data_IF_697162178157
#
_entry.id   IF_697162178157
#
_cell.length_a   1.000
_cell.length_b   1.000
_cell.length_c   1.000
_cell.angle_alpha   90.00
_cell.angle_beta   90.00
_cell.angle_gamma   90.00
#
_symmetry.space_group_name_H-M   'P 1'
#
loop_
_entity.id
_entity.type
_entity.pdbx_description
1 polymer ?
#
# COMPACT_ATOMS: atom_id res chain seq x y z
N UNK A 1 -3.48 9.26 -77.06
CA UNK A 1 -3.73 7.89 -76.04
C UNK A 1 -2.90 8.24 -74.80
N UNK A 2 -1.30 8.57 -75.12
CA UNK A 2 -0.54 7.99 -73.65
C UNK A 2 -1.21 9.07 -72.47
N UNK A 3 -1.71 10.14 -72.72
CA UNK A 3 -1.95 11.54 -71.63
C UNK A 3 -3.33 10.43 -70.88
N UNK A 4 -4.32 9.97 -71.58
CA UNK A 4 -5.69 9.76 -70.93
C UNK A 4 -5.18 8.14 -70.12
N UNK A 5 -3.93 7.37 -70.52
CA UNK A 5 -3.81 6.37 -69.96
C UNK A 5 -2.47 6.33 -68.90
N UNK A 6 -1.81 7.96 -68.71
CA UNK A 6 -1.05 8.58 -67.98
C UNK A 6 -2.12 8.91 -66.45
N UNK A 7 -3.71 9.70 -66.90
CA UNK A 7 -4.50 10.50 -66.21
C UNK A 7 -5.32 8.71 -65.57
N UNK A 8 -5.56 7.56 -66.28
CA UNK A 8 -6.30 6.40 -65.76
C UNK A 8 -5.32 5.99 -64.52
N UNK A 9 -3.77 6.13 -65.00
CA UNK A 9 -2.96 5.85 -63.79
C UNK A 9 -3.12 6.42 -62.40
N UNK A 10 -2.81 7.31 -62.70
CA UNK A 10 -2.75 8.17 -61.45
C UNK A 10 -4.57 8.47 -60.83
N UNK A 11 -5.51 8.35 -61.72
CA UNK A 11 -6.93 7.80 -60.46
C UNK A 11 -6.72 6.73 -59.94
N UNK A 12 -6.32 5.48 -60.94
CA UNK A 12 -6.08 4.09 -59.89
C UNK A 12 -5.09 4.04 -58.84
N UNK A 13 -3.98 4.96 -58.59
CA UNK A 13 -2.98 5.40 -57.69
C UNK A 13 -4.05 5.50 -56.31
N UNK A 14 -4.75 7.07 -56.66
CA UNK A 14 -5.37 7.55 -55.65
C UNK A 14 -6.49 6.29 -55.08
N UNK A 15 -7.06 5.72 -55.35
CA UNK A 15 -8.43 4.62 -54.76
C UNK A 15 -7.53 3.84 -54.00
N UNK A 16 -5.91 3.71 -54.34
CA UNK A 16 -5.64 2.59 -53.26
C UNK A 16 -5.02 2.96 -51.86
N UNK A 17 -4.97 4.19 -51.91
CA UNK A 17 -4.40 5.17 -50.88
C UNK A 17 -5.51 4.76 -50.20
N UNK A 18 -6.85 5.52 -50.34
CA UNK A 18 -8.01 5.94 -49.30
C UNK A 18 -8.61 4.62 -48.75
N UNK A 19 -8.18 3.01 -49.08
CA UNK A 19 -8.40 2.06 -48.48
C UNK A 19 -7.85 1.94 -47.48
N UNK A 20 -6.58 2.64 -46.83
CA UNK A 20 -5.77 2.00 -45.86
C UNK A 20 -6.40 2.64 -44.16
N UNK A 21 -7.16 3.06 -44.46
CA UNK A 21 -7.41 4.26 -42.94
C UNK A 21 -8.44 3.11 -42.27
N UNK A 22 -9.19 1.96 -42.54
CA UNK A 22 -10.07 1.42 -41.42
C UNK A 22 -8.82 0.26 -40.60
N UNK A 23 -7.64 0.22 -40.63
CA UNK A 23 -7.08 -1.16 -39.64
C UNK A 23 -6.90 -0.38 -38.06
N UNK A 24 -7.44 0.63 -37.57
CA UNK A 24 -6.83 1.11 -36.33
C UNK A 24 -8.70 1.30 -35.83
N UNK A 25 -9.57 1.65 -36.31
CA UNK A 25 -10.76 1.84 -35.71
C UNK A 25 -11.34 1.39 -34.64
N UNK A 26 -11.09 -0.32 -34.44
CA UNK A 26 -11.56 -0.67 -33.71
C UNK A 26 -10.21 -0.10 -32.50
N UNK A 27 -9.34 -0.14 -32.41
CA UNK A 27 -8.62 0.32 -31.59
C UNK A 27 -8.95 1.76 -30.65
N UNK A 28 -9.47 2.57 -31.49
CA UNK A 28 -10.12 3.66 -31.29
C UNK A 28 -11.43 3.29 -30.50
N UNK A 29 -12.36 2.14 -30.96
CA UNK A 29 -13.66 2.34 -30.50
C UNK A 29 -13.29 1.24 -28.83
N UNK A 30 -12.62 0.44 -28.29
CA UNK A 30 -11.84 -0.43 -27.85
C UNK A 30 -11.02 1.19 -26.22
N UNK A 31 -10.45 2.15 -27.08
CA UNK A 31 -10.30 3.44 -26.11
C UNK A 31 -10.98 3.91 -25.45
N UNK A 32 -12.18 4.34 -26.39
CA UNK A 32 -13.22 5.02 -26.75
C UNK A 32 -13.92 4.80 -25.01
N UNK A 33 -13.96 3.35 -25.27
CA UNK A 33 -14.34 2.28 -24.10
C UNK A 33 -14.16 2.18 -22.59
N UNK A 34 -12.71 2.75 -22.69
CA UNK A 34 -12.23 2.65 -21.26
C UNK A 34 -12.07 4.17 -20.73
N UNK A 35 -12.07 4.66 -21.79
CA UNK A 35 -12.27 6.73 -21.03
C UNK A 35 -12.76 7.57 -19.84
N UNK A 36 -14.23 7.04 -19.70
CA UNK A 36 -14.94 7.38 -18.72
C UNK A 36 -14.48 6.87 -17.52
N UNK A 37 -14.40 8.51 -16.74
CA UNK A 37 -14.02 8.82 -15.02
C UNK A 37 -14.99 7.25 -14.89
N UNK A 38 -14.02 6.55 -14.12
CA UNK A 38 -14.64 5.22 -13.26
C UNK A 38 -14.76 6.06 -11.81
N UNK A 39 -16.25 6.11 -11.23
CA UNK A 39 -16.34 6.50 -9.48
C UNK A 39 -16.60 5.51 -9.19
N UNK A 40 -15.08 5.77 -7.98
CA UNK A 40 -14.56 4.44 -6.80
C UNK A 40 -15.56 4.47 -5.95
N UNK A 41 -15.51 3.42 -5.58
CA UNK A 41 -16.16 3.17 -4.34
C UNK A 41 -16.18 4.10 -3.26
N UNK A 42 -17.06 4.16 -2.68
CA UNK A 42 -16.89 5.16 -1.57
C UNK A 42 -16.04 4.77 0.21
N UNK A 43 -15.51 5.83 0.68
CA UNK A 43 -14.61 5.33 1.60
C UNK A 43 -15.37 4.78 2.70
N UNK A 44 -16.73 5.06 2.98
CA UNK A 44 -17.55 4.26 4.05
C UNK A 44 -18.07 2.80 3.98
N UNK A 45 -18.16 3.14 2.16
CA UNK A 45 -18.78 1.74 2.35
C UNK A 45 -17.21 0.47 2.23
N UNK A 46 -16.14 1.20 1.96
CA UNK A 46 -14.51 0.27 2.00
C UNK A 46 -14.84 -0.19 3.53
N UNK A 47 -15.10 0.93 4.17
CA UNK A 47 -14.77 0.49 5.74
C UNK A 47 -15.93 -0.67 6.37
N UNK A 48 -17.40 -0.59 5.61
CA UNK A 48 -18.49 -2.01 6.04
C UNK A 48 -17.81 -3.54 5.22
N UNK A 49 -17.06 -3.14 4.63
CA UNK A 49 -16.28 -4.81 3.68
C UNK A 49 -15.93 -5.58 5.01
N UNK A 50 -15.42 -6.66 5.16
CA UNK A 50 -15.34 -7.81 5.61
C UNK A 50 -13.31 -7.46 5.23
N UNK A 51 -12.52 -7.81 5.69
CA UNK A 51 -11.03 -7.88 5.36
C UNK A 51 -10.74 -9.30 4.61
N UNK A 52 -10.41 -9.45 3.63
CA UNK A 52 -10.21 -10.43 2.58
C UNK A 52 -8.77 -11.09 3.44
N UNK A 53 -8.18 -10.64 4.00
CA UNK A 53 -6.85 -11.05 4.69
C UNK A 53 -7.51 -12.02 5.92
N UNK A 54 -7.22 -13.45 5.99
CA UNK A 54 -8.10 -14.24 7.25
C UNK A 54 -6.57 -14.16 7.88
N UNK A 55 -6.61 -13.63 8.89
CA UNK A 55 -5.64 -13.63 9.97
C UNK A 55 -6.04 -14.52 10.81
N UNK A 56 -5.17 -15.40 10.72
CA UNK A 56 -4.85 -16.86 11.95
C UNK A 56 -4.49 -16.46 13.32
N UNK A 57 -5.53 -15.79 14.71
CA UNK A 57 -5.23 -15.92 15.57
C UNK A 57 -4.62 -17.05 16.11
N UNK A 58 -3.06 -16.44 16.54
CA UNK A 58 -2.18 -17.02 17.30
C UNK A 58 -2.45 -17.06 18.42
N UNK A 59 -3.00 -18.56 18.94
CA UNK A 59 -3.83 -18.36 20.42
C UNK A 59 -2.33 -18.34 21.24
N UNK A 60 -2.05 -17.11 22.01
CA UNK A 60 -0.95 -17.13 23.06
C UNK A 60 -1.62 -18.73 23.96
N UNK A 61 -0.38 -19.63 23.78
CA UNK A 61 -0.62 -20.56 24.88
C UNK A 61 -1.15 -20.28 26.19
N UNK A 62 -2.16 -21.13 26.83
CA UNK A 62 -2.67 -20.53 28.84
C UNK A 62 -1.38 -21.60 29.27
N UNK A 63 -0.41 -22.33 28.77
CA UNK A 63 0.47 -22.94 29.48
C UNK A 63 1.87 -21.84 30.22
N UNK A 64 1.15 -21.51 31.21
CA UNK A 64 2.38 -21.29 32.18
C UNK A 64 1.36 -20.87 33.46
N UNK A 65 0.98 -22.24 33.91
CA UNK A 65 0.21 -22.72 35.20
C UNK A 65 1.27 -22.64 35.85
N UNK A 66 2.01 -21.92 36.76
CA UNK A 66 2.67 -22.43 38.31
C UNK A 66 1.94 -23.69 39.11
N UNK A 67 3.22 -24.41 39.65
CA UNK A 67 2.91 -25.45 40.89
C UNK A 67 3.64 -24.74 41.18
N UNK A 68 3.02 -24.18 43.31
CA UNK A 68 3.32 -24.36 44.44
C UNK A 68 4.11 -25.70 44.84
N UNK A 69 4.95 -25.31 45.25
CA UNK A 69 5.71 -26.16 45.88
C UNK A 69 7.04 -25.45 46.90
N UNK A 70 6.77 -25.61 48.08
CA UNK A 70 7.13 -25.06 49.43
C UNK A 70 8.31 -25.24 49.24
N UNK A 71 9.59 -24.55 48.91
CA UNK A 71 11.02 -24.75 48.98
C UNK A 71 11.53 -23.28 49.23
N UNK A 72 12.72 -22.64 50.38
CA UNK A 72 12.93 -21.26 50.66
C UNK A 72 13.44 -20.63 49.39
N UNK A 73 12.84 -20.35 48.65
CA UNK A 73 13.06 -19.43 47.38
C UNK A 73 13.74 -18.43 47.75
N UNK A 74 15.18 -17.80 47.66
CA UNK A 74 15.78 -17.06 47.31
C UNK A 74 15.18 -16.08 46.21
N UNK A 75 14.84 -14.78 46.76
CA UNK A 75 14.06 -13.86 45.73
C UNK A 75 14.83 -13.71 44.24
N UNK A 76 14.11 -14.61 43.45
CA UNK A 76 14.53 -14.38 42.40
C UNK A 76 14.02 -12.89 41.78
N UNK A 77 14.78 -12.58 41.61
CA UNK A 77 14.61 -10.67 41.26
C UNK A 77 14.72 -11.26 39.47
N UNK A 78 13.05 -10.83 38.96
CA UNK A 78 12.89 -11.17 37.52
C UNK A 78 13.59 -9.66 36.97
N UNK A 79 14.75 -9.64 36.44
CA UNK A 79 15.16 -8.48 35.74
C UNK A 79 14.13 -8.26 34.71
N UNK A 80 13.96 -6.73 35.09
CA UNK A 80 13.23 -6.49 33.66
C UNK A 80 13.45 -6.67 32.01
N UNK A 81 12.66 -7.48 31.25
CA UNK A 81 12.83 -8.11 30.31
C UNK A 81 13.82 -6.16 29.28
N UNK A 82 14.95 -6.33 28.52
CA UNK A 82 15.33 -5.55 28.18
C UNK A 82 13.48 -4.39 26.69
N UNK A 83 14.09 -3.37 27.23
CA UNK A 83 13.27 -2.61 26.34
C UNK A 83 13.43 -2.91 25.14
N UNK A 84 12.85 -3.17 23.73
CA UNK A 84 12.85 -3.34 22.38
C UNK A 84 12.54 -2.21 21.94
N UNK A 85 13.42 -1.31 21.16
CA UNK A 85 13.61 -0.45 20.56
C UNK A 85 11.96 0.09 19.80
N UNK A 86 11.46 0.49 19.70
CA UNK A 86 10.44 0.88 18.26
C UNK A 86 11.00 1.05 17.05
N UNK A 87 10.69 0.09 16.33
CA UNK A 87 10.25 0.01 14.99
C UNK A 87 9.69 0.31 13.59
N UNK A 88 9.43 0.78 12.97
CA UNK A 88 8.82 1.07 11.60
C UNK A 88 9.16 0.57 10.92
N UNK A 89 7.90 -0.60 10.39
CA UNK A 89 8.32 -1.86 9.42
C UNK A 89 8.13 -1.31 8.27
N UNK A 90 6.64 -0.66 7.90
CA UNK A 90 5.64 -0.25 6.56
C UNK A 90 5.09 0.82 6.93
N UNK A 91 4.71 2.00 6.12
CA UNK A 91 3.65 2.57 6.05
C UNK A 91 2.58 2.36 4.78
N UNK A 92 1.55 2.50 5.07
CA UNK A 92 0.80 2.31 3.59
C UNK A 92 -0.61 3.14 4.26
N UNK A 93 -1.32 3.73 3.08
CA UNK A 93 -2.39 4.69 3.21
C UNK A 93 -2.63 5.22 4.44
N UNK A 94 -1.71 6.25 4.71
CA UNK A 94 -1.75 6.77 5.90
C UNK A 94 -1.76 6.29 7.42
N UNK A 95 -1.39 4.62 7.85
CA UNK A 95 -1.39 3.77 8.39
C UNK A 95 0.27 3.42 8.64
N UNK A 96 1.08 3.15 9.52
CA UNK A 96 1.64 3.13 10.45
C UNK A 96 2.03 1.65 10.93
N UNK A 97 2.95 0.47 10.33
CA UNK A 97 3.26 -1.03 11.09
C UNK A 97 4.04 -0.51 11.74
N UNK A 98 3.93 0.06 13.50
CA UNK A 98 5.29 0.24 14.68
C UNK A 98 4.79 -1.50 15.74
N UNK A 99 5.94 -2.21 15.81
CA UNK A 99 5.86 -2.78 16.58
C UNK A 99 5.23 -4.11 16.15
N UNK A 100 4.28 -4.32 15.05
CA UNK A 100 3.68 -5.32 14.62
C UNK A 100 1.93 -4.66 14.39
N UNK A 101 1.68 -3.88 15.00
CA UNK A 101 0.74 -3.21 14.69
C UNK A 101 0.43 -1.87 13.88
N UNK A 102 -0.97 -1.99 12.85
CA UNK A 102 -0.96 -0.91 11.92
C UNK A 102 -1.64 0.43 12.83
N UNK A 103 -1.03 1.08 12.93
CA UNK A 103 -1.30 2.77 13.31
C UNK A 103 -1.64 3.52 12.77
N UNK A 104 -2.81 4.27 12.63
CA UNK A 104 -3.31 5.71 12.89
C UNK A 104 -2.59 7.15 12.93
N UNK A 105 -3.00 8.01 12.62
CA UNK A 105 -2.72 9.31 13.14
C UNK A 105 -3.81 9.27 14.69
N UNK A 106 -3.43 9.59 15.67
CA UNK A 106 -3.74 9.79 16.76
C UNK A 106 -3.77 8.26 17.75
N UNK A 107 -3.55 7.41 17.03
CA UNK A 107 -2.94 6.51 18.01
C UNK A 107 -1.86 6.04 19.00
N UNK A 108 -2.44 5.34 19.73
CA UNK A 108 -0.78 5.49 21.00
C UNK A 108 -0.43 3.94 21.11
N UNK A 109 0.91 3.92 21.23
CA UNK A 109 1.87 3.16 20.95
C UNK A 109 3.32 3.13 22.21
N UNK A 110 3.08 2.43 23.04
CA UNK A 110 4.08 2.22 24.00
C UNK A 110 4.22 3.76 24.67
N UNK A 111 2.95 4.31 25.23
CA UNK A 111 3.24 5.80 26.04
C UNK A 111 3.23 6.90 25.03
N UNK A 112 3.80 6.79 23.64
CA UNK A 112 3.89 7.32 22.62
C UNK A 112 2.24 7.40 21.43
N UNK A 113 2.16 8.94 21.24
CA UNK A 113 0.72 9.09 20.14
C UNK A 113 1.90 9.24 18.91
N UNK A 114 1.02 8.81 17.68
CA UNK A 114 1.00 9.01 16.61
C UNK A 114 0.69 10.22 15.78
N UNK A 115 1.57 11.03 15.70
CA UNK A 115 1.38 12.50 15.08
C UNK A 115 1.17 12.81 13.77
N UNK A 116 2.06 12.15 13.52
CA UNK A 116 2.33 12.30 11.74
C UNK A 116 2.87 11.14 11.07
N UNK A 117 2.50 11.05 10.14
CA UNK A 117 2.53 10.06 9.37
C UNK A 117 3.19 10.69 8.10
N UNK A 118 4.10 10.19 7.19
CA UNK A 118 4.79 10.69 6.05
C UNK A 118 5.31 9.55 5.39
N UNK A 119 5.58 9.37 3.83
CA UNK A 119 5.88 8.42 2.96
C UNK A 119 7.01 7.32 3.63
N UNK A 120 7.93 8.05 4.09
CA UNK A 120 9.19 7.19 5.19
C UNK A 120 9.52 7.54 6.31
N UNK A 121 8.33 8.15 6.95
CA UNK A 121 9.13 8.68 8.86
C UNK A 121 7.31 8.44 9.25
N UNK A 122 7.47 8.65 10.47
CA UNK A 122 6.51 8.64 11.49
C UNK A 122 6.88 9.01 12.42
N UNK A 123 5.72 10.31 13.23
CA UNK A 123 6.39 10.77 14.05
C UNK A 123 5.43 11.03 15.37
N UNK A 124 6.52 10.09 16.41
CA UNK A 124 5.96 9.68 17.05
C UNK A 124 5.73 11.08 18.50
N UNK A 125 4.71 11.65 19.54
CA UNK A 125 5.11 12.25 20.44
C UNK A 125 4.27 11.98 21.71
N UNK A 126 5.50 11.96 22.94
CA UNK A 126 5.21 11.67 24.49
C UNK A 126 4.72 13.01 25.15
N UNK A 127 4.48 13.50 26.15
CA UNK A 127 4.37 14.69 26.58
C UNK A 127 5.42 15.48 27.02
N UNK A 128 6.92 14.94 26.97
CA UNK A 128 7.91 15.49 26.92
C UNK A 128 9.15 15.10 25.82
N UNK A 129 8.60 14.45 24.91
CA UNK A 129 9.80 13.72 24.27
C UNK A 129 8.54 13.39 22.60
N UNK A 130 9.51 13.14 21.62
CA UNK A 130 9.31 13.62 20.08
C UNK A 130 10.31 12.35 19.43
N UNK A 131 9.49 11.12 19.19
CA UNK A 131 10.81 10.31 18.14
C UNK A 131 10.25 10.17 16.92
N UNK A 132 11.38 10.06 16.01
CA UNK A 132 10.67 9.89 14.81
C UNK A 132 11.49 9.07 14.09
N UNK A 133 10.82 7.99 13.78
CA UNK A 133 11.09 6.40 13.08
C UNK A 133 10.97 6.32 11.77
N UNK A 134 12.00 6.07 11.30
CA UNK A 134 12.64 5.58 9.73
C UNK A 134 11.90 4.08 9.36
N UNK A 135 11.54 4.15 7.97
CA UNK A 135 11.89 2.77 7.74
C UNK A 135 13.23 2.17 7.22
N UNK A 136 13.46 1.07 7.84
CA UNK A 136 14.95 0.78 7.75
C UNK A 136 15.74 0.84 6.62
N UNK A 137 14.50 0.05 5.57
CA UNK A 137 15.11 -0.54 4.35
C UNK A 137 14.15 0.14 3.21
N UNK A 138 14.37 1.25 2.49
CA UNK A 138 13.80 1.63 1.13
C UNK A 138 14.05 0.63 0.30
N UNK A 139 12.89 -0.06 -0.47
CA UNK A 139 13.38 -1.37 -1.60
C UNK A 139 13.23 -0.12 -3.40
N UNK A 140 14.55 -0.25 -3.75
CA UNK A 140 14.74 0.67 -4.60
C UNK A 140 13.54 0.12 -5.98
N UNK A 141 12.97 -0.68 -5.69
CA UNK A 141 12.01 -1.60 -6.76
C UNK A 141 10.52 -1.03 -6.46
N UNK A 142 10.24 -0.54 -5.63
CA UNK A 142 9.47 -0.04 -5.31
C UNK A 142 8.89 1.50 -5.30
N UNK A 143 8.70 1.89 -6.33
CA UNK A 143 8.29 3.51 -6.48
C UNK A 143 6.62 3.71 -5.89
N UNK A 144 6.69 4.34 -4.47
CA UNK A 144 5.30 4.80 -4.18
C UNK A 144 5.20 6.51 -4.49
N UNK A 145 4.68 6.16 -5.61
CA UNK A 145 4.20 7.78 -5.98
C UNK A 145 3.24 8.74 -4.70
N UNK A 146 3.35 9.51 -4.08
CA UNK A 146 2.03 10.08 -3.35
C UNK A 146 1.64 11.58 -3.72
N UNK A 147 0.28 11.36 -4.62
CA UNK A 147 -0.33 12.50 -5.16
C UNK A 147 -0.76 13.55 -4.04
#
# INVERSE_FOLDING_TARGET
MKTAALSLIIILMTVSWAAAEDSLSWVDQQIAAIKPKRSGISDAKIAELASPIRYTKIEEDPEAKTPGGTKPAMANIKLPEPVRPLKVTAILNKSALIDGQWLKVNSSVRGYKVRRINGDNVVLQSSNKKLKLFIKEKNDHIKIQIN
#
